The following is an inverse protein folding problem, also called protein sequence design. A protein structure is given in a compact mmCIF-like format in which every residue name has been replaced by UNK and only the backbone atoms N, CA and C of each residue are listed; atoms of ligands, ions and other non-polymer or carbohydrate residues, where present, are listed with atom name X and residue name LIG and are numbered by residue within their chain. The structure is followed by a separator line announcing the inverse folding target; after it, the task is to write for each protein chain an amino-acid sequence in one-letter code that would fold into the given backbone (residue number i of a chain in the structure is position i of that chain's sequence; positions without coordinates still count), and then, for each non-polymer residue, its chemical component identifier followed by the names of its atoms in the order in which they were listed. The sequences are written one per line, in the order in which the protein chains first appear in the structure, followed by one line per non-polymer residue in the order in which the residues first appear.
data_IF_404005720953
#
_entry.id   IF_404005720953
#
_cell.length_a   1.000
_cell.length_b   1.000
_cell.length_c   1.000
_cell.angle_alpha   90.00
_cell.angle_beta   90.00
_cell.angle_gamma   90.00
#
_symmetry.space_group_name_H-M   'P 1'
#
loop_
_entity.id
_entity.type
_entity.pdbx_description
1 polymer ?
#
# COMPACT_ATOMS: atom_id res chain seq x y z
N UNK A 1 -45.89 -2.33 -41.75
CA UNK A 1 -45.10 -1.28 -40.45
C UNK A 1 -46.86 -1.39 -39.18
N UNK A 2 -46.43 -1.92 -38.37
CA UNK A 2 -45.41 -2.33 -37.63
C UNK A 2 -45.53 -3.68 -36.48
N UNK A 3 -44.96 -4.91 -36.36
CA UNK A 3 -44.89 -5.84 -35.81
C UNK A 3 -44.80 -5.58 -34.62
N UNK A 4 -46.03 -5.54 -33.66
CA UNK A 4 -46.33 -5.44 -32.13
C UNK A 4 -46.52 -6.94 -32.31
N UNK A 5 -44.74 -7.19 -32.21
CA UNK A 5 -44.28 -9.16 -31.28
C UNK A 5 -44.65 -8.87 -29.45
N UNK A 6 -45.59 -9.42 -29.08
CA UNK A 6 -45.59 -9.75 -28.14
C UNK A 6 -44.97 -10.43 -27.51
N UNK A 7 -44.23 -9.68 -26.44
CA UNK A 7 -43.00 -10.56 -25.69
C UNK A 7 -44.07 -11.55 -24.74
N UNK A 8 -44.44 -12.41 -25.16
CA UNK A 8 -44.84 -13.52 -24.70
C UNK A 8 -43.72 -14.32 -24.01
N UNK A 9 -42.89 -13.36 -22.72
CA UNK A 9 -42.43 -14.23 -22.48
C UNK A 9 -42.79 -15.32 -20.88
N UNK A 10 -42.32 -16.46 -21.67
CA UNK A 10 -43.25 -17.90 -20.89
C UNK A 10 -43.12 -17.81 -19.43
N UNK A 11 -44.32 -17.87 -18.67
CA UNK A 11 -44.69 -17.98 -17.74
C UNK A 11 -43.24 -18.51 -16.72
N UNK A 12 -42.62 -19.43 -16.96
CA UNK A 12 -41.84 -20.31 -16.51
C UNK A 12 -40.36 -19.50 -16.18
N UNK A 13 -40.43 -18.71 -17.41
CA UNK A 13 -38.88 -17.48 -17.48
C UNK A 13 -39.03 -16.07 -16.38
N UNK A 14 -40.46 -15.59 -16.36
CA UNK A 14 -40.51 -14.63 -15.45
C UNK A 14 -40.33 -15.29 -13.81
N UNK A 15 -40.65 -16.59 -13.47
CA UNK A 15 -40.51 -17.35 -12.34
C UNK A 15 -39.03 -16.89 -11.56
N UNK A 16 -37.89 -17.64 -13.16
CA UNK A 16 -36.44 -17.43 -13.23
C UNK A 16 -35.92 -16.33 -12.91
N UNK A 17 -36.51 -15.49 -13.35
CA UNK A 17 -36.31 -13.77 -13.36
C UNK A 17 -36.02 -13.54 -12.23
N UNK A 18 -37.58 -13.67 -11.25
CA UNK A 18 -38.01 -14.05 -9.89
C UNK A 18 -37.31 -13.79 -8.62
N UNK A 19 -36.86 -15.05 -9.17
CA UNK A 19 -36.17 -16.16 -8.11
C UNK A 19 -34.45 -15.61 -8.00
N UNK A 20 -34.05 -15.36 -9.33
CA UNK A 20 -32.64 -14.76 -9.00
C UNK A 20 -32.52 -13.03 -8.77
N UNK A 21 -33.31 -12.17 -8.79
CA UNK A 21 -33.86 -11.24 -8.80
C UNK A 21 -33.66 -11.30 -7.01
N UNK A 22 -34.67 -12.40 -6.31
CA UNK A 22 -34.63 -12.37 -5.05
C UNK A 22 -32.88 -12.72 -4.32
N UNK A 23 -32.43 -13.71 -4.72
CA UNK A 23 -30.90 -14.48 -4.62
C UNK A 23 -30.39 -12.93 -4.68
N UNK A 24 -30.47 -11.91 -6.14
CA UNK A 24 -29.18 -11.05 -5.47
C UNK A 24 -29.60 -9.80 -4.34
N UNK A 25 -31.31 -9.76 -4.31
CA UNK A 25 -31.47 -8.84 -2.84
C UNK A 25 -31.10 -9.56 -1.49
N UNK A 26 -31.43 -10.60 -1.58
CA UNK A 26 -30.83 -11.67 -0.11
C UNK A 26 -29.03 -11.19 -0.42
N UNK A 27 -28.52 -11.34 -0.96
CA UNK A 27 -27.13 -11.23 -1.39
C UNK A 27 -26.83 -10.16 -1.26
N UNK A 28 -27.08 -8.92 -1.34
CA UNK A 28 -27.30 -7.22 -1.38
C UNK A 28 -27.33 -6.94 0.73
N UNK A 29 -28.38 -7.37 0.45
CA UNK A 29 -28.27 -7.43 2.55
C UNK A 29 -27.77 -8.02 3.40
N UNK A 30 -26.76 -9.27 3.08
CA UNK A 30 -26.03 -10.15 3.51
C UNK A 30 -24.62 -8.86 3.62
N UNK A 31 -24.45 -8.62 2.38
CA UNK A 31 -23.06 -7.57 2.60
C UNK A 31 -23.33 -6.58 2.74
N UNK A 32 -24.51 -5.71 3.24
CA UNK A 32 -24.99 -4.64 3.77
C UNK A 32 -24.71 -4.99 5.03
N UNK A 33 -25.33 -5.99 5.47
CA UNK A 33 -25.01 -6.60 7.21
C UNK A 33 -23.51 -6.62 7.56
N UNK A 34 -22.83 -7.27 6.22
CA UNK A 34 -21.14 -7.47 6.51
C UNK A 34 -20.36 -6.06 7.04
N UNK A 35 -20.81 -5.01 6.26
CA UNK A 35 -20.31 -3.44 5.87
C UNK A 35 -20.83 -3.12 7.07
N UNK A 36 -21.73 -3.09 7.45
CA UNK A 36 -22.09 -2.26 9.09
C UNK A 36 -21.29 -3.13 10.02
N UNK A 37 -21.05 -3.97 10.01
CA UNK A 37 -20.59 -5.11 11.36
C UNK A 37 -19.25 -4.80 11.08
N UNK A 38 -18.32 -4.10 10.13
CA UNK A 38 -16.87 -3.68 9.47
C UNK A 38 -16.76 -2.80 9.88
N UNK A 39 -17.79 -2.27 9.99
CA UNK A 39 -17.65 -0.69 10.19
C UNK A 39 -17.93 0.02 11.86
N UNK A 40 -18.81 -0.86 12.67
CA UNK A 40 -18.67 -0.85 14.06
C UNK A 40 -17.17 -1.15 14.63
N UNK A 41 -16.83 -2.33 14.06
CA UNK A 41 -15.24 -2.92 14.53
C UNK A 41 -14.01 -1.55 14.50
N UNK A 42 -14.48 -1.04 13.11
CA UNK A 42 -13.56 0.01 12.30
C UNK A 42 -13.50 0.94 14.08
N UNK A 43 -14.48 1.31 13.86
CA UNK A 43 -15.36 2.55 15.09
C UNK A 43 -14.65 2.02 16.73
N UNK A 44 -14.86 0.93 16.92
CA UNK A 44 -14.09 0.11 18.47
C UNK A 44 -13.02 0.22 18.49
N UNK A 45 -11.95 -0.17 17.12
CA UNK A 45 -10.53 0.17 17.49
C UNK A 45 -10.38 1.79 17.18
N UNK A 46 -10.82 2.41 16.56
CA UNK A 46 -10.49 3.88 16.83
C UNK A 46 -11.06 4.30 18.23
N UNK A 47 -11.78 4.31 18.59
CA UNK A 47 -11.74 4.66 19.88
C UNK A 47 -11.04 4.21 20.88
N UNK A 48 -10.65 3.32 20.86
CA UNK A 48 -9.37 2.16 21.80
C UNK A 48 -8.44 2.76 21.60
N UNK A 49 -7.64 2.77 20.44
CA UNK A 49 -6.53 3.80 19.80
C UNK A 49 -6.62 5.30 19.96
N UNK A 50 -7.73 6.10 20.00
CA UNK A 50 -8.06 7.31 20.94
C UNK A 50 -7.50 7.58 22.17
N UNK A 51 -8.20 6.05 23.02
CA UNK A 51 -7.87 6.15 24.45
C UNK A 51 -6.58 5.69 24.96
N UNK A 52 -6.22 4.81 24.28
CA UNK A 52 -4.50 5.00 24.61
C UNK A 52 -3.89 6.03 24.32
N UNK A 53 -3.57 6.94 23.16
CA UNK A 53 -2.92 7.84 22.87
C UNK A 53 -3.51 8.98 23.62
N UNK A 54 -4.82 9.12 24.90
CA UNK A 54 -4.84 10.35 25.36
C UNK A 54 -4.16 9.28 27.13
N UNK A 55 -4.18 7.91 27.43
CA UNK A 55 -3.32 7.62 28.61
C UNK A 55 -1.91 8.08 28.49
N UNK A 56 -1.39 7.38 27.28
CA UNK A 56 -0.37 7.98 26.85
C UNK A 56 0.66 9.16 26.94
N UNK A 57 -0.29 10.33 26.55
CA UNK A 57 -0.22 11.34 26.85
C UNK A 57 -0.12 11.99 27.89
N UNK A 58 -1.19 11.67 29.21
CA UNK A 58 -1.42 11.45 30.72
C UNK A 58 -0.37 11.46 31.02
N UNK A 59 0.03 10.19 30.83
CA UNK A 59 1.84 9.66 31.17
C UNK A 59 2.64 10.49 31.11
N UNK A 60 2.87 11.09 30.00
CA UNK A 60 4.03 11.73 29.30
C UNK A 60 3.80 13.22 30.32
N UNK A 61 2.47 13.58 29.87
CA UNK A 61 2.30 15.27 30.93
C UNK A 61 2.79 15.13 32.55
N UNK A 62 2.72 13.88 32.59
CA UNK A 62 2.74 13.75 34.09
C UNK A 62 4.44 13.46 34.44
N UNK A 63 4.95 12.87 33.67
CA UNK A 63 6.85 12.03 34.04
C UNK A 63 7.56 13.69 33.57
N UNK A 64 6.82 14.28 32.55
CA UNK A 64 7.56 15.59 32.54
C UNK A 64 7.52 16.97 33.29
N UNK A 65 6.72 16.73 34.66
CA UNK A 65 6.62 17.28 36.01
C UNK A 65 7.45 16.69 36.91
N UNK A 66 8.13 15.88 36.67
CA UNK A 66 9.07 15.02 37.83
C UNK A 66 10.26 15.85 37.30
N UNK A 67 10.96 16.58 35.71
CA UNK A 67 12.05 17.33 35.82
C UNK A 67 13.40 16.49 35.49
N UNK A 68 13.31 14.78 35.40
CA UNK A 68 14.21 14.01 35.05
C UNK A 68 14.18 13.27 33.84
N UNK A 69 14.95 12.81 33.00
CA UNK A 69 15.70 12.58 31.99
C UNK A 69 14.80 11.22 31.44
N UNK A 70 13.92 11.16 31.91
CA UNK A 70 13.00 9.89 31.31
C UNK A 70 13.05 9.54 30.10
N UNK A 71 12.79 10.58 28.94
CA UNK A 71 12.70 9.94 27.45
C UNK A 71 14.13 9.73 27.32
N UNK A 72 15.12 9.89 28.02
CA UNK A 72 16.57 9.10 27.53
C UNK A 72 16.54 7.76 28.37
N UNK A 73 15.59 7.38 28.90
CA UNK A 73 15.83 6.05 30.57
C UNK A 73 15.88 5.06 29.26
N UNK A 74 16.97 4.19 29.56
CA UNK A 74 16.82 3.01 28.95
C UNK A 74 15.96 1.89 29.24
N UNK A 75 14.59 1.96 28.59
CA UNK A 75 13.38 1.79 28.38
C UNK A 75 13.64 -0.47 28.48
N UNK A 76 14.11 -1.11 29.21
CA UNK A 76 14.65 -2.37 29.37
C UNK A 76 13.10 -3.01 28.68
N UNK A 77 13.57 -3.53 27.47
CA UNK A 77 11.91 -4.78 27.09
C UNK A 77 12.18 -5.50 27.45
N UNK A 78 10.80 -5.34 28.80
CA UNK A 78 9.95 -6.43 29.17
C UNK A 78 9.62 -7.34 28.01
N UNK A 79 10.09 -8.60 27.67
CA UNK A 79 10.37 -9.24 27.13
C UNK A 79 8.74 -10.49 26.44
N UNK A 80 7.79 -9.50 27.29
CA UNK A 80 6.42 -10.48 27.50
C UNK A 80 5.58 -10.70 26.55
N UNK A 81 5.89 -9.99 24.97
CA UNK A 81 4.90 -9.87 23.91
C UNK A 81 5.76 -10.39 22.86
N UNK A 82 7.13 -11.73 23.37
CA UNK A 82 7.22 -12.78 21.81
C UNK A 82 6.61 -13.58 21.14
N UNK A 83 5.43 -13.83 21.90
CA UNK A 83 4.93 -14.81 21.59
C UNK A 83 4.38 -14.75 20.18
N UNK A 84 3.61 -13.17 19.84
CA UNK A 84 2.71 -12.88 18.64
C UNK A 84 4.10 -12.44 17.84
N UNK A 85 5.11 -11.61 17.43
CA UNK A 85 5.78 -11.45 16.63
C UNK A 85 6.52 -12.38 15.84
N UNK A 86 6.74 -13.44 15.74
CA UNK A 86 7.54 -14.40 15.00
C UNK A 86 6.95 -14.08 13.52
N UNK A 87 5.66 -14.22 13.30
CA UNK A 87 5.23 -14.66 11.95
C UNK A 87 4.70 -13.47 11.16
N UNK A 88 5.26 -11.87 11.60
CA UNK A 88 4.71 -10.74 10.44
C UNK A 88 5.93 -9.53 10.69
N UNK A 89 7.09 -9.60 9.56
CA UNK A 89 7.52 -8.86 8.89
C UNK A 89 8.25 -7.86 9.84
N UNK A 90 9.21 -7.80 10.40
CA UNK A 90 10.49 -6.43 10.42
C UNK A 90 9.80 -4.86 9.44
N UNK A 91 9.55 -4.46 10.14
CA UNK A 91 9.41 -2.59 9.78
C UNK A 91 11.00 -2.06 8.76
N UNK A 92 10.43 -1.21 8.24
CA UNK A 92 11.40 0.23 8.68
C UNK A 92 10.80 1.26 8.30
N UNK A 93 10.32 2.33 8.97
CA UNK A 93 10.50 3.82 9.40
C UNK A 93 12.02 4.11 10.12
N UNK A 94 12.43 5.01 9.53
CA UNK A 94 13.41 5.90 9.47
C UNK A 94 13.69 6.32 11.01
N UNK A 95 15.01 6.79 11.35
CA UNK A 95 15.26 7.43 12.69
C UNK A 95 17.15 8.22 11.92
N UNK A 96 16.53 9.33 12.24
CA UNK A 96 17.91 10.49 11.78
C UNK A 96 18.73 10.55 13.14
N UNK A 97 19.66 10.79 12.65
CA UNK A 97 21.30 10.68 13.08
C UNK A 97 21.44 11.40 14.48
N UNK A 98 23.25 11.21 15.29
CA UNK A 98 23.28 12.36 15.17
C UNK A 98 25.20 12.02 14.81
N UNK A 99 26.27 13.31 14.15
CA UNK A 99 27.79 13.39 13.91
C UNK A 99 28.56 12.36 13.98
N UNK A 100 29.25 12.48 13.10
CA UNK A 100 30.54 12.34 13.16
C UNK A 100 32.11 11.95 13.61
N UNK A 101 32.51 10.73 13.34
CA UNK A 101 33.87 10.57 13.16
C UNK A 101 33.78 9.76 12.27
N UNK A 102 35.14 10.30 11.90
CA UNK A 102 36.36 9.58 10.37
C UNK A 102 36.40 8.46 11.01
N UNK A 103 36.19 7.17 10.27
CA UNK A 103 37.57 5.89 10.24
C UNK A 103 36.80 4.79 8.73
N UNK A 104 38.08 4.66 7.96
CA UNK A 104 37.83 4.50 6.51
C UNK A 104 37.66 2.54 7.01
N UNK A 105 36.43 2.12 6.51
CA UNK A 105 36.48 0.54 6.16
C UNK A 105 35.61 0.21 5.17
N UNK A 106 35.91 -0.99 4.33
CA UNK A 106 35.85 -0.94 3.32
C UNK A 106 34.21 -1.51 2.52
N UNK A 107 33.99 -0.86 1.21
CA UNK A 107 32.30 -1.15 0.52
C UNK A 107 32.17 -2.76 0.12
N UNK A 108 31.10 -3.11 0.95
CA UNK A 108 30.84 -4.63 0.43
C UNK A 108 29.23 -4.42 -0.36
N UNK A 109 29.31 -4.16 -1.22
CA UNK A 109 28.03 -4.04 -2.01
C UNK A 109 27.48 -5.32 -2.01
N UNK A 110 26.55 -6.11 -2.02
CA UNK A 110 25.61 -6.73 -2.41
C UNK A 110 24.56 -6.35 -3.31
N UNK A 111 25.02 -6.33 -4.86
CA UNK A 111 24.30 -6.52 -5.79
C UNK A 111 23.70 -7.61 -5.73
N UNK A 112 21.94 -7.56 -5.56
CA UNK A 112 21.23 -8.43 -5.57
C UNK A 112 21.08 -9.02 -6.93
N UNK A 113 21.93 -9.67 -7.70
CA UNK A 113 21.62 -9.79 -9.01
C UNK A 113 19.78 -10.72 -9.30
N UNK A 114 19.08 -10.07 -9.07
CA UNK A 114 17.82 -10.58 -9.18
C UNK A 114 17.65 -11.44 -10.70
N UNK A 115 17.59 -12.90 -10.58
CA UNK A 115 17.02 -13.30 -11.36
C UNK A 115 16.00 -12.54 -12.55
N UNK A 116 16.69 -12.68 -13.52
CA UNK A 116 15.62 -12.41 -14.83
C UNK A 116 14.39 -12.41 -14.60
N UNK A 117 13.71 -11.32 -13.86
CA UNK A 117 12.31 -11.80 -13.76
C UNK A 117 11.40 -11.52 -15.44
N UNK A 118 10.36 -12.39 -15.63
CA UNK A 118 10.15 -12.68 -17.08
C UNK A 118 9.89 -11.53 -17.66
N UNK A 119 10.26 -11.25 -18.58
CA UNK A 119 9.69 -9.59 -19.09
C UNK A 119 8.12 -9.86 -20.05
N UNK A 120 7.74 -10.84 -19.55
CA UNK A 120 6.15 -10.35 -20.19
C UNK A 120 5.41 -10.83 -18.53
N UNK A 121 5.74 -10.76 -17.43
CA UNK A 121 4.82 -10.33 -15.59
C UNK A 121 5.10 -9.26 -15.52
N UNK A 122 3.60 -8.72 -15.25
CA UNK A 122 3.55 -7.51 -14.98
C UNK A 122 3.84 -6.70 -13.72
N UNK A 123 4.33 -5.68 -14.63
CA UNK A 123 5.52 -4.94 -13.47
C UNK A 123 4.53 -4.34 -12.04
N UNK A 124 5.13 -4.54 -10.80
CA UNK A 124 4.56 -3.92 -9.68
C UNK A 124 4.26 -2.25 -9.61
N UNK A 125 3.57 -2.24 -9.25
CA UNK A 125 2.96 -0.43 -9.20
C UNK A 125 3.93 0.09 -8.48
N UNK A 126 4.32 1.38 -8.78
CA UNK A 126 5.04 2.23 -8.27
C UNK A 126 4.76 2.46 -6.68
N UNK A 127 5.45 2.52 -5.45
CA UNK A 127 5.00 3.21 -4.28
C UNK A 127 4.59 4.45 -4.43
N UNK A 128 3.30 5.40 -3.55
CA UNK A 128 2.82 6.69 -3.49
C UNK A 128 4.16 7.74 -3.73
N UNK A 129 5.35 7.40 -2.72
CA UNK A 129 6.26 8.44 -2.80
C UNK A 129 7.04 8.76 -4.18
N UNK A 130 7.51 7.32 -4.59
CA UNK A 130 8.04 6.85 -6.23
C UNK A 130 7.36 7.64 -7.19
N UNK A 131 5.67 7.89 -7.34
CA UNK A 131 5.28 7.98 -8.01
C UNK A 131 5.09 9.62 -8.33
N UNK A 132 4.67 10.33 -6.47
CA UNK A 132 4.73 11.83 -6.32
C UNK A 132 6.65 11.77 -7.13
N UNK A 133 7.68 11.37 -6.93
CA UNK A 133 9.09 11.59 -7.32
C UNK A 133 9.16 11.81 -8.89
N UNK A 134 8.13 10.99 -9.77
CA UNK A 134 7.96 10.63 -10.81
C UNK A 134 7.38 12.21 -11.10
N UNK A 135 6.36 12.67 -11.16
CA UNK A 135 5.85 13.78 -11.45
C UNK A 135 6.48 15.03 -10.96
N UNK A 136 6.99 15.05 -9.89
CA UNK A 136 7.84 16.07 -9.07
C UNK A 136 9.40 16.50 -9.73
N UNK A 137 10.12 15.54 -9.83
CA UNK A 137 11.70 15.68 -10.18
C UNK A 137 11.28 16.25 -11.74
N UNK A 138 10.35 16.61 -12.74
CA UNK A 138 10.56 17.27 -14.20
C UNK A 138 10.23 18.63 -13.72
N UNK A 139 9.16 18.64 -12.80
CA UNK A 139 9.10 20.44 -12.35
C UNK A 139 10.28 20.69 -11.52
N UNK A 140 10.87 20.12 -10.68
CA UNK A 140 12.12 20.66 -10.12
C UNK A 140 12.69 21.13 -10.78
N UNK A 141 13.83 20.23 -12.27
CA UNK A 141 14.58 20.14 -13.24
C UNK A 141 14.06 21.71 -13.81
N UNK A 142 12.87 21.54 -14.19
CA UNK A 142 12.37 23.09 -15.09
C UNK A 142 12.49 23.87 -14.09
N UNK A 143 12.72 24.32 -12.76
CA UNK A 143 12.34 25.48 -12.64
C UNK A 143 14.33 25.57 -12.18
N UNK A 144 14.72 24.61 -11.98
CA UNK A 144 16.37 24.78 -12.10
C UNK A 144 16.81 24.29 -13.17
N UNK A 145 15.96 25.02 -14.45
CA UNK A 145 16.69 25.17 -15.85
C UNK A 145 17.85 26.22 -16.29
N UNK A 146 18.34 26.93 -14.65
CA UNK A 146 19.09 28.14 -15.46
C UNK A 146 20.18 28.06 -13.82
N UNK A 147 20.32 27.24 -13.31
CA UNK A 147 21.19 26.37 -12.03
C UNK A 147 22.12 25.34 -12.40
N UNK A 148 23.39 25.01 -11.84
CA UNK A 148 23.91 23.46 -12.00
C UNK A 148 22.92 22.43 -11.90
N UNK A 149 23.03 21.75 -12.44
CA UNK A 149 21.93 20.77 -12.68
C UNK A 149 21.94 19.78 -11.19
N UNK A 150 21.31 20.13 -10.22
CA UNK A 150 21.53 19.32 -8.96
C UNK A 150 21.45 17.77 -9.22
N UNK A 151 22.25 16.91 -8.33
CA UNK A 151 22.57 15.85 -8.45
C UNK A 151 21.25 14.73 -8.42
N UNK A 152 20.98 13.74 -9.16
CA UNK A 152 19.63 12.88 -8.59
C UNK A 152 19.96 12.40 -6.97
N UNK A 153 20.43 12.33 -6.94
CA UNK A 153 20.83 12.08 -5.10
C UNK A 153 19.72 13.72 -4.11
N UNK A 154 20.37 14.77 -4.69
CA UNK A 154 19.92 16.10 -4.22
C UNK A 154 18.53 16.10 -4.38
N UNK A 155 18.17 15.95 -5.45
CA UNK A 155 16.42 15.97 -6.11
C UNK A 155 16.31 14.98 -5.49
N UNK A 156 16.04 13.67 -5.08
CA UNK A 156 15.55 13.19 -4.32
C UNK A 156 15.15 13.25 -2.82
N UNK A 157 16.58 13.93 -2.13
CA UNK A 157 16.49 14.38 -0.64
C UNK A 157 15.25 15.51 -0.50
N UNK A 158 15.45 16.62 -1.46
CA UNK A 158 14.33 17.69 -1.81
C UNK A 158 12.89 16.92 -2.01
N UNK A 159 12.92 16.17 -2.33
CA UNK A 159 11.22 15.94 -2.98
C UNK A 159 11.36 15.18 -1.49
N UNK A 160 11.84 14.07 -1.08
CA UNK A 160 11.76 13.66 0.48
C UNK A 160 11.07 14.64 1.19
N UNK A 161 11.81 15.59 1.66
CA UNK A 161 11.09 16.70 2.87
C UNK A 161 10.11 17.57 1.89
N UNK A 162 9.75 17.34 0.93
CA UNK A 162 8.27 18.21 -0.05
C UNK A 162 7.61 16.75 0.81
N UNK A 163 7.48 15.55 0.27
CA UNK A 163 6.35 14.72 0.59
C UNK A 163 6.35 14.24 2.41
N UNK A 164 7.77 14.87 3.13
CA UNK A 164 6.95 14.82 5.04
C UNK A 164 6.18 15.93 4.95
N UNK A 165 5.98 16.79 4.33
CA UNK A 165 5.76 18.06 4.96
C UNK A 165 4.15 18.17 3.83
N UNK A 166 4.03 17.24 3.13
CA UNK A 166 2.47 17.30 2.26
C UNK A 166 1.45 16.90 3.84
N UNK A 167 0.54 17.76 3.35
CA UNK A 167 -0.82 17.19 3.76
C UNK A 167 -1.46 16.15 3.65
N UNK A 168 -2.21 15.38 4.38
CA UNK A 168 -2.61 14.04 4.74
C UNK A 168 -3.07 14.18 3.29
N UNK A 169 -3.96 15.00 2.77
CA UNK A 169 -5.04 15.12 1.85
C UNK A 169 -4.32 14.86 0.67
N UNK A 170 -3.26 15.37 0.60
CA UNK A 170 -2.55 15.72 -0.79
C UNK A 170 -1.84 14.64 -0.87
N UNK A 171 -1.57 13.88 0.43
CA UNK A 171 -0.91 12.48 -0.09
C UNK A 171 -1.44 11.71 0.10
N UNK A 172 -2.83 11.35 0.02
CA UNK A 172 -4.20 10.58 0.14
C UNK A 172 -4.38 10.20 -1.56
N UNK A 173 -4.17 11.56 -1.96
CA UNK A 173 -4.78 11.67 -3.89
C UNK A 173 -3.27 10.44 -4.51
N UNK A 174 -2.35 10.54 -3.85
CA UNK A 174 -0.96 9.24 -4.42
C UNK A 174 -1.13 8.24 -3.70
N UNK A 175 -2.03 8.08 -2.39
CA UNK A 175 -2.10 6.45 -2.01
C UNK A 175 -3.90 6.28 -2.98
N UNK A 176 -4.50 6.84 -3.16
CA UNK A 176 -5.81 6.73 -4.00
C UNK A 176 -5.05 6.46 -5.21
N UNK A 177 -4.41 6.48 -6.03
CA UNK A 177 -3.50 6.41 -7.27
C UNK A 177 -3.12 4.97 -7.12
N UNK A 178 -2.38 4.75 -6.18
CA UNK A 178 -1.49 3.50 -5.86
C UNK A 178 -2.70 2.45 -5.87
N UNK A 179 -3.37 2.62 -5.43
CA UNK A 179 -4.66 1.83 -4.80
C UNK A 179 -5.21 1.29 -5.87
N UNK A 180 -5.84 2.17 -7.31
CA UNK A 180 -6.05 2.18 -8.16
C UNK A 180 -4.79 1.29 -8.87
N UNK A 181 -3.65 1.18 -9.04
CA UNK A 181 -2.59 0.98 -9.53
C UNK A 181 -2.25 -0.66 -9.20
N UNK A 182 -2.91 -0.90 -8.12
CA UNK A 182 -2.46 -1.88 -7.09
C UNK A 182 -3.57 -3.23 -7.90
N UNK A 183 -4.82 -2.46 -8.00
CA UNK A 183 -6.03 -3.18 -8.54
C UNK A 183 -5.65 -3.79 -10.03
N UNK A 184 -5.76 -2.66 -10.81
CA UNK A 184 -4.82 -3.04 -12.16
C UNK A 184 -3.77 -4.31 -12.17
N UNK A 185 -2.59 -4.17 -11.51
CA UNK A 185 -1.53 -5.26 -11.40
C UNK A 185 -2.13 -6.54 -10.58
N UNK A 186 -3.19 -6.55 -10.09
CA UNK A 186 -3.54 -7.51 -9.63
C UNK A 186 -4.09 -8.36 -10.83
N UNK A 187 -5.23 -7.62 -11.51
CA UNK A 187 -5.93 -8.40 -12.71
C UNK A 187 -5.26 -8.29 -13.66
N UNK A 188 -4.24 -7.92 -14.02
CA UNK A 188 -3.18 -8.49 -14.93
C UNK A 188 -2.43 -9.13 -14.88
N UNK A 189 -1.98 -10.01 -13.03
CA UNK A 189 -1.43 -10.77 -12.91
C UNK A 189 -2.15 -11.84 -13.07
N UNK A 190 -3.76 -12.06 -12.28
CA UNK A 190 -4.52 -13.04 -12.63
C UNK A 190 -4.53 -13.54 -13.71
N UNK A 191 -4.34 -12.69 -15.28
CA UNK A 191 -4.80 -12.74 -16.60
C UNK A 191 -2.90 -13.77 -16.89
N UNK A 192 -2.30 -12.94 -15.96
CA UNK A 192 -0.92 -13.17 -16.36
C UNK A 192 -0.80 -14.90 -16.35
N UNK A 193 -1.05 -15.29 -14.65
CA UNK A 193 -0.79 -16.61 -13.97
C UNK A 193 -2.53 -17.63 -14.77
N UNK A 194 -3.24 -17.25 -15.68
CA UNK A 194 -4.21 -17.74 -16.18
C UNK A 194 -3.19 -18.33 -17.48
N UNK A 195 -3.19 -17.66 -18.31
CA UNK A 195 -2.13 -17.63 -19.49
C UNK A 195 -1.06 -18.32 -19.52
N UNK A 196 -0.28 -18.48 -17.93
CA UNK A 196 0.82 -19.78 -18.03
C UNK A 196 0.04 -21.16 -17.45
N UNK A 197 -0.86 -21.43 -16.99
CA UNK A 197 -1.77 -22.03 -16.11
C UNK A 197 -2.10 -22.85 -17.50
N UNK A 198 -2.85 -22.42 -18.96
CA UNK A 198 -3.28 -22.80 -19.86
C UNK A 198 -2.00 -23.06 -21.06
N UNK A 199 -0.85 -22.70 -20.97
CA UNK A 199 0.44 -23.39 -21.21
C UNK A 199 0.75 -24.47 -20.81
N UNK A 200 0.32 -25.42 -21.24
CA UNK A 200 0.92 -27.07 -20.98
C UNK A 200 1.60 -27.48 -22.37
N UNK A 201 2.49 -27.60 -22.21
CA UNK A 201 3.49 -28.20 -23.20
C UNK A 201 3.62 -27.61 -24.73
N UNK A 202 4.67 -27.18 -25.41
CA UNK A 202 5.46 -27.65 -25.88
C UNK A 202 6.08 -26.35 -26.89
N UNK A 203 7.32 -26.91 -27.36
CA UNK A 203 8.70 -26.13 -28.50
C UNK A 203 9.63 -25.08 -27.13
N UNK A 204 10.73 -25.67 -26.99
CA UNK A 204 11.47 -26.92 -27.95
C UNK A 204 12.50 -27.43 -27.47
N UNK A 205 13.06 -28.54 -27.38
CA UNK A 205 14.25 -29.21 -27.51
C UNK A 205 14.58 -28.79 -28.89
N UNK A 206 15.98 -28.86 -28.79
CA UNK A 206 16.73 -29.04 -30.41
C UNK A 206 17.59 -27.65 -30.21
N UNK A 207 19.17 -27.00 -30.55
CA UNK A 207 19.93 -27.11 -31.31
C UNK A 207 21.44 -27.36 -30.94
N UNK A 208 21.39 -28.48 -31.55
CA UNK A 208 23.34 -29.13 -31.57
C UNK A 208 24.54 -28.42 -31.73
#
# INVERSE_FOLDING_TARGET
MSDESEYDAEPEEFDVYKRKYQLLLDRCEILQQENERLVFRIQRIRKLLKRTRKEKKFLIDRLDQHGDRWREAPMGVLEENSVFQATLKQEKGSKATPNNSKEDKPKKGTKRKGAKADPNAPKRPANPFFQFCQEQRPRVMERLAGEPEPSKQELTRQLATTWKSLSSEDKKVYYDMYERSKEKYVAEMQIYNKKTEDAPSQMSLNTT
#
